data_IF_567879379498
#
_entry.id   IF_567879379498
#
_cell.length_a   1.000
_cell.length_b   1.000
_cell.length_c   1.000
_cell.angle_alpha   90.00
_cell.angle_beta   90.00
_cell.angle_gamma   90.00
#
_symmetry.space_group_name_H-M   'P 1'
#
loop_
_entity.id
_entity.type
_entity.pdbx_description
1 polymer ?
#
# COMPACT_ATOMS: atom_id res chain seq x y z
N UNK A 1 -2.53 11.52 4.51
CA UNK A 1 -3.64 11.34 5.11
C UNK A 1 -3.97 12.26 6.27
N UNK A 2 -2.60 12.30 7.39
CA UNK A 2 -2.58 13.48 8.24
C UNK A 2 -3.24 14.78 7.87
N UNK A 3 -2.90 15.72 7.04
CA UNK A 3 -3.28 16.66 6.39
C UNK A 3 -4.46 16.74 5.63
N UNK A 4 -5.24 15.84 5.21
CA UNK A 4 -6.77 15.60 4.58
C UNK A 4 -7.99 15.62 6.14
N UNK A 5 -6.98 15.12 7.26
CA UNK A 5 -8.27 15.42 8.25
C UNK A 5 -7.94 16.36 9.32
N UNK A 6 -7.20 17.06 9.08
CA UNK A 6 -6.57 18.43 10.04
C UNK A 6 -6.05 17.93 10.81
N UNK A 7 -5.08 16.59 11.39
CA UNK A 7 -4.53 16.08 12.24
C UNK A 7 -2.90 16.46 12.10
N UNK A 8 -1.99 16.01 13.15
CA UNK A 8 -0.79 15.92 13.31
C UNK A 8 -0.26 14.70 12.48
N UNK A 9 0.92 14.25 12.22
CA UNK A 9 1.40 13.08 11.53
C UNK A 9 1.67 12.38 12.79
N UNK A 10 2.43 12.79 13.82
CA UNK A 10 2.71 12.02 15.03
C UNK A 10 1.23 11.54 15.97
N UNK A 11 0.12 12.48 15.98
CA UNK A 11 -1.14 12.31 16.23
C UNK A 11 -1.96 10.46 15.47
N UNK A 12 -2.26 10.92 14.04
CA UNK A 12 -2.08 9.82 13.51
C UNK A 12 -1.81 8.59 13.64
N UNK A 13 -0.06 9.07 13.60
CA UNK A 13 0.39 7.52 14.25
C UNK A 13 0.37 7.04 15.45
N UNK A 14 0.03 7.88 16.57
CA UNK A 14 -0.20 7.27 17.48
C UNK A 14 -1.61 6.77 17.90
N UNK A 15 -2.80 7.05 16.68
CA UNK A 15 -4.06 6.46 16.74
C UNK A 15 -3.64 5.12 16.32
N UNK A 16 -3.04 4.99 14.90
CA UNK A 16 -2.91 3.55 14.09
C UNK A 16 -2.24 2.82 14.95
N UNK A 17 -0.85 2.94 15.93
CA UNK A 17 -0.50 1.94 16.71
C UNK A 17 -1.38 1.97 18.02
N UNK A 18 -2.12 2.86 18.56
CA UNK A 18 -2.99 2.30 19.67
C UNK A 18 -4.30 1.44 19.03
N UNK A 19 -4.98 1.30 17.76
CA UNK A 19 -6.11 0.96 17.36
C UNK A 19 -5.64 -0.21 16.43
N UNK A 20 -4.39 -0.02 15.83
CA UNK A 20 -4.10 -1.27 14.29
C UNK A 20 -3.07 -2.12 14.88
N UNK A 21 -2.11 -1.28 16.00
CA UNK A 21 -0.63 -2.01 15.76
C UNK A 21 -0.01 -2.03 14.54
N UNK A 22 -0.08 -1.08 13.69
CA UNK A 22 0.44 -0.97 12.67
C UNK A 22 0.95 0.78 12.40
N UNK A 23 1.96 0.87 11.66
CA UNK A 23 1.95 1.96 11.36
C UNK A 23 1.16 2.73 10.14
N UNK A 24 0.35 4.04 9.73
CA UNK A 24 -0.20 4.46 8.40
C UNK A 24 0.78 4.14 6.93
N UNK A 25 1.70 4.12 7.13
CA UNK A 25 2.17 3.71 5.91
C UNK A 25 2.10 2.50 5.45
N UNK A 26 2.27 1.16 6.70
CA UNK A 26 2.43 -0.17 6.86
C UNK A 26 0.40 -0.65 6.05
N UNK A 27 -0.09 0.44 6.86
CA UNK A 27 -1.79 -0.48 6.29
C UNK A 27 -1.69 0.16 5.03
N UNK A 28 -1.42 1.33 5.24
CA UNK A 28 -2.09 2.23 3.78
C UNK A 28 -0.75 0.84 2.69
N UNK A 29 0.18 0.43 2.92
CA UNK A 29 0.90 -0.27 1.82
C UNK A 29 0.22 -1.55 1.69
N UNK A 30 -0.33 -2.35 2.73
CA UNK A 30 -0.61 -3.40 2.85
C UNK A 30 -2.24 -3.71 2.02
N UNK A 31 -2.98 -2.32 1.86
CA UNK A 31 -4.13 -1.98 1.58
C UNK A 31 -4.04 -2.02 0.02
N UNK A 32 -2.95 -1.32 -0.62
CA UNK A 32 -2.39 -1.44 -2.00
C UNK A 32 -2.19 -2.49 -2.89
N UNK A 33 -1.25 -3.41 -1.88
CA UNK A 33 -1.08 -4.91 -2.00
C UNK A 33 -2.13 -5.75 -2.16
N UNK A 34 -3.40 -5.71 -1.31
CA UNK A 34 -4.47 -6.40 -1.67
C UNK A 34 -5.43 -5.84 -2.57
N UNK A 35 -5.33 -4.66 -3.23
CA UNK A 35 -5.44 -4.75 -4.44
C UNK A 35 -4.81 -5.06 -5.97
N UNK A 36 -3.57 -4.78 -6.10
CA UNK A 36 -2.23 -5.67 -6.56
C UNK A 36 -2.66 -6.81 -6.79
N UNK A 37 -2.85 -7.50 -5.83
CA UNK A 37 -3.40 -9.02 -5.69
C UNK A 37 -4.52 -9.35 -6.45
N UNK A 38 -5.56 -8.60 -6.30
CA UNK A 38 -7.27 -8.42 -7.31
C UNK A 38 -6.69 -8.63 -8.98
N UNK A 39 -5.65 -7.51 -9.20
CA UNK A 39 -5.55 -7.00 -10.42
C UNK A 39 -4.84 -8.18 -11.19
N UNK A 40 -3.83 -8.63 -10.51
CA UNK A 40 -2.80 -9.81 -10.96
C UNK A 40 -3.51 -10.70 -11.19
N UNK A 41 -4.64 -11.38 -10.61
CA UNK A 41 -5.21 -12.81 -10.23
C UNK A 41 -6.33 -12.48 -11.18
N UNK A 42 -6.99 -11.18 -11.72
CA UNK A 42 -8.55 -10.96 -12.37
C UNK A 42 -8.40 -10.10 -13.73
N UNK A 43 -7.39 -10.01 -14.12
CA UNK A 43 -7.50 -8.63 -15.28
C UNK A 43 -6.19 -9.20 -16.05
N UNK A 44 -6.12 -8.32 -17.20
CA UNK A 44 -5.10 -8.64 -18.22
C UNK A 44 -4.39 -7.26 -18.40
N UNK A 45 -4.20 -6.07 -17.04
CA UNK A 45 -3.81 -5.15 -16.85
C UNK A 45 -1.74 -5.31 -17.03
N UNK A 46 -1.58 -4.45 -17.46
CA UNK A 46 -0.10 -4.37 -17.74
C UNK A 46 0.89 -3.72 -16.39
N UNK A 47 1.93 -4.65 -15.98
CA UNK A 47 2.87 -4.12 -14.63
C UNK A 47 2.62 -2.75 -14.66
N UNK A 48 2.94 -1.79 -15.47
CA UNK A 48 2.94 -0.19 -15.25
C UNK A 48 1.43 -0.12 -14.90
N UNK A 49 0.34 -0.21 -15.39
CA UNK A 49 -0.84 0.38 -14.87
C UNK A 49 -1.24 -0.10 -13.82
N UNK A 50 -0.98 -1.45 -13.24
CA UNK A 50 -1.06 -1.73 -11.86
C UNK A 50 -0.59 -0.95 -10.71
N UNK A 51 0.88 -0.85 -10.93
CA UNK A 51 1.97 -0.23 -10.35
C UNK A 51 1.13 1.23 -10.03
N UNK A 52 0.88 1.74 -11.44
CA UNK A 52 0.40 3.18 -11.13
C UNK A 52 -0.91 3.05 -10.52
N UNK A 53 -2.15 1.75 -10.85
CA UNK A 53 -3.55 2.08 -10.28
C UNK A 53 -3.18 2.25 -8.42
N UNK A 54 -1.85 1.11 -7.70
CA UNK A 54 -1.45 1.03 -6.87
C UNK A 54 -0.68 2.33 -6.00
N UNK A 55 -0.50 3.11 -6.58
CA UNK A 55 0.13 4.48 -6.41
C UNK A 55 2.00 4.35 -6.29
N UNK A 56 2.26 3.63 -6.96
CA UNK A 56 3.79 3.28 -7.33
C UNK A 56 4.13 4.41 -8.64
N UNK A 57 5.47 4.92 -8.65
CA UNK A 57 6.04 5.76 -10.14
C UNK A 57 6.21 4.64 -11.25
N UNK A 58 6.78 3.46 -10.90
CA UNK A 58 7.26 2.23 -11.85
C UNK A 58 7.29 0.85 -11.53
N UNK A 59 7.02 0.07 -11.98
CA UNK A 59 6.96 -1.30 -12.34
C UNK A 59 7.93 -2.13 -11.14
N UNK A 60 9.12 -1.51 -11.23
CA UNK A 60 10.42 -1.98 -10.57
C UNK A 60 10.27 -1.47 -8.94
N UNK A 61 9.82 -0.19 -8.39
CA UNK A 61 9.51 0.06 -7.25
C UNK A 61 8.20 -0.88 -6.63
N UNK A 62 7.32 -0.90 -7.46
CA UNK A 62 6.34 -1.57 -7.07
C UNK A 62 6.73 -3.48 -6.72
N UNK A 63 6.99 -3.97 -7.93
CA UNK A 63 7.36 -5.06 -7.82
C UNK A 63 8.18 -5.63 -6.64
N UNK A 64 9.43 -4.71 -6.73
CA UNK A 64 10.12 -4.88 -4.95
C UNK A 64 9.04 -5.21 -3.95
N UNK A 65 8.65 -3.90 -3.28
CA UNK A 65 7.23 -3.58 -2.77
C UNK A 65 6.71 -5.02 -2.37
N UNK A 66 5.83 -5.17 -3.45
CA UNK A 66 4.64 -6.28 -3.68
C UNK A 66 5.68 -7.67 -2.79
N UNK A 67 6.74 -8.01 -3.47
CA UNK A 67 7.77 -9.22 -2.78
C UNK A 67 8.00 -8.95 -1.31
N UNK A 68 8.16 -8.25 -1.30
CA UNK A 68 8.02 -7.75 0.56
C UNK A 68 7.03 -8.01 1.48
N UNK A 69 5.91 -7.75 0.56
CA UNK A 69 5.00 -7.99 1.26
C UNK A 69 4.21 -9.85 1.48
N UNK A 70 3.88 -10.10 -0.05
CA UNK A 70 3.54 -11.11 -0.77
C UNK A 70 4.58 -12.25 -0.28
N UNK A 71 4.53 -13.06 0.51
CA UNK A 71 5.27 -13.88 0.79
C UNK A 71 5.15 -15.04 -0.30
N UNK A 72 6.02 -15.04 -1.24
CA UNK A 72 5.36 -16.43 -1.95
C UNK A 72 6.26 -17.88 -1.23
N UNK A 73 5.87 -18.51 -0.64
CA UNK A 73 6.28 -19.92 -0.01
C UNK A 73 6.35 -21.10 -1.53
#
# INVERSE_FOLDING_TARGET
MAKKHAISESYLRKLFMKHLHVSPKDYLTDIRMRHAERYLAYTSYTLRFIANACGFHDEFHFSKAFHSVVRFN
#
